data_IF_171225618923
#
_entry.id   IF_171225618923
#
_cell.length_a   1.000
_cell.length_b   1.000
_cell.length_c   1.000
_cell.angle_alpha   90.00
_cell.angle_beta   90.00
_cell.angle_gamma   90.00
#
_symmetry.space_group_name_H-M   'P 1'
#
loop_
_entity.id
_entity.type
_entity.pdbx_description
1 polymer ?
#
# COMPACT_ATOMS: atom_id res chain seq x y z
N UNK A 1 50.09 -1.29 -17.46
CA UNK A 1 48.70 -0.68 -17.46
C UNK A 1 49.05 0.58 -16.89
N UNK A 2 48.39 2.08 -17.25
CA UNK A 2 48.22 2.90 -16.14
C UNK A 2 47.17 3.07 -15.48
N UNK A 3 46.95 2.68 -14.31
CA UNK A 3 45.23 3.07 -13.57
C UNK A 3 45.55 4.31 -13.92
N UNK A 4 44.45 4.46 -14.61
CA UNK A 4 44.31 6.27 -14.72
C UNK A 4 43.28 6.35 -13.23
N UNK A 5 43.78 7.11 -12.14
CA UNK A 5 43.35 7.90 -11.21
C UNK A 5 42.12 8.73 -11.25
N UNK A 6 40.62 8.15 -11.94
CA UNK A 6 39.53 8.57 -11.80
C UNK A 6 39.15 9.13 -11.06
N UNK A 7 39.48 10.68 -11.22
CA UNK A 7 39.30 11.33 -9.93
C UNK A 7 37.39 11.56 -9.64
N UNK A 8 37.30 11.29 -8.26
CA UNK A 8 36.27 11.23 -7.69
C UNK A 8 34.99 12.39 -7.98
N UNK A 9 34.19 12.40 -8.93
CA UNK A 9 33.48 13.14 -9.33
C UNK A 9 32.44 12.96 -8.74
N UNK A 10 31.46 14.19 -8.33
CA UNK A 10 30.63 14.13 -7.76
C UNK A 10 29.37 13.46 -8.13
N UNK A 11 29.15 13.38 -9.46
CA UNK A 11 28.01 12.06 -10.16
C UNK A 11 28.94 10.81 -9.96
N UNK A 12 29.85 10.89 -10.14
CA UNK A 12 30.61 9.48 -9.87
C UNK A 12 29.99 9.19 -8.04
N UNK A 13 30.02 9.98 -6.97
CA UNK A 13 29.85 9.58 -5.53
C UNK A 13 28.25 9.95 -5.99
N UNK A 14 27.74 10.46 -6.26
CA UNK A 14 26.16 10.29 -6.25
C UNK A 14 25.43 9.11 -6.85
N UNK A 15 26.04 8.15 -7.51
CA UNK A 15 26.02 6.96 -8.19
C UNK A 15 26.67 5.96 -6.97
N UNK A 16 27.84 6.12 -6.52
CA UNK A 16 28.07 4.70 -5.40
C UNK A 16 27.21 5.12 -4.29
N UNK A 17 26.95 6.01 -4.14
CA UNK A 17 26.02 6.66 -2.67
C UNK A 17 24.32 6.15 -3.46
N UNK A 18 23.76 6.12 -4.38
CA UNK A 18 22.75 6.06 -4.85
C UNK A 18 21.49 7.38 -4.33
N UNK A 19 22.28 8.10 -4.70
CA UNK A 19 22.16 10.00 -4.07
C UNK A 19 21.68 10.49 -5.77
N UNK A 20 20.48 10.60 -5.77
CA UNK A 20 19.86 11.47 -6.86
C UNK A 20 19.62 12.81 -6.91
N UNK A 21 19.30 14.13 -7.68
CA UNK A 21 18.92 15.65 -7.49
C UNK A 21 17.71 15.47 -7.25
N UNK A 22 17.10 15.74 -5.98
CA UNK A 22 15.66 15.91 -5.58
C UNK A 22 14.85 16.68 -6.62
N UNK A 23 14.75 17.31 -8.17
CA UNK A 23 13.98 18.14 -8.63
C UNK A 23 13.31 16.91 -9.50
N UNK A 24 14.23 15.74 -9.94
CA UNK A 24 13.31 14.85 -10.82
C UNK A 24 12.86 14.12 -9.79
N UNK A 25 12.55 13.92 -8.83
CA UNK A 25 11.53 13.18 -7.80
C UNK A 25 10.54 14.29 -7.55
N UNK A 26 10.55 15.34 -7.66
CA UNK A 26 9.92 16.91 -7.64
C UNK A 26 9.48 16.76 -9.22
N UNK A 27 9.47 16.55 -9.84
CA UNK A 27 8.92 16.54 -11.19
C UNK A 27 8.28 15.37 -11.62
N UNK A 28 8.70 13.71 -10.62
CA UNK A 28 7.63 13.19 -11.08
C UNK A 28 6.44 13.01 -10.43
N UNK A 29 6.67 13.47 -8.90
CA UNK A 29 5.70 13.72 -7.82
C UNK A 29 4.64 14.60 -8.95
N UNK A 30 4.90 15.89 -9.70
CA UNK A 30 4.37 16.48 -10.16
C UNK A 30 3.45 15.98 -11.02
N UNK A 31 3.85 15.10 -11.96
CA UNK A 31 3.42 13.99 -12.71
C UNK A 31 2.20 13.29 -13.01
N UNK A 32 2.77 12.38 -11.23
CA UNK A 32 1.72 11.99 -10.93
C UNK A 32 0.43 12.15 -10.11
N UNK A 33 0.73 13.68 -9.80
CA UNK A 33 -0.40 14.68 -8.98
C UNK A 33 -1.10 14.68 -10.06
N UNK A 34 -0.97 14.94 -11.69
CA UNK A 34 -1.45 15.22 -12.39
C UNK A 34 -2.20 14.28 -13.17
N UNK A 35 -1.75 13.01 -13.05
CA UNK A 35 -2.53 11.56 -13.55
C UNK A 35 -1.99 11.64 -15.13
N UNK A 36 -0.67 11.85 -15.25
CA UNK A 36 0.18 11.59 -16.14
C UNK A 36 0.63 10.30 -16.17
N UNK A 37 0.06 9.14 -16.21
CA UNK A 37 0.91 7.75 -15.79
C UNK A 37 1.83 7.27 -16.83
N UNK A 38 1.92 7.51 -17.90
CA UNK A 38 2.77 7.12 -19.26
C UNK A 38 4.28 8.49 -18.64
N UNK A 39 4.16 9.82 -18.51
CA UNK A 39 5.18 10.44 -18.22
C UNK A 39 5.91 9.99 -17.01
N UNK A 40 4.95 9.69 -16.01
CA UNK A 40 5.38 9.56 -14.53
C UNK A 40 6.28 7.81 -14.97
N UNK A 41 5.92 6.74 -15.41
CA UNK A 41 6.62 5.88 -15.77
C UNK A 41 7.92 5.93 -16.54
N UNK A 42 7.97 7.10 -17.33
CA UNK A 42 9.25 7.15 -18.03
C UNK A 42 10.00 8.73 -17.48
N UNK A 43 9.63 9.02 -16.47
CA UNK A 43 10.47 9.82 -15.23
C UNK A 43 11.18 9.31 -14.31
N UNK A 44 10.52 8.21 -13.87
CA UNK A 44 10.96 7.08 -12.96
C UNK A 44 11.82 6.07 -13.61
N UNK A 45 11.67 5.76 -14.58
CA UNK A 45 12.74 4.84 -15.91
C UNK A 45 14.07 5.59 -15.51
N UNK A 46 14.07 7.00 -15.51
CA UNK A 46 15.38 7.63 -15.87
C UNK A 46 16.05 8.29 -14.70
N UNK A 47 15.47 7.98 -13.16
CA UNK A 47 15.86 7.88 -12.31
C UNK A 47 16.52 6.73 -11.90
N UNK A 48 16.03 5.54 -12.26
CA UNK A 48 16.38 3.73 -12.19
C UNK A 48 17.79 4.37 -13.25
N UNK A 49 17.78 4.27 -14.33
CA UNK A 49 18.76 4.19 -15.24
C UNK A 49 19.71 4.81 -14.70
N UNK A 50 19.78 5.81 -13.87
CA UNK A 50 21.28 6.68 -12.81
C UNK A 50 22.13 5.74 -12.05
N UNK A 51 21.33 4.20 -11.76
CA UNK A 51 21.39 3.44 -10.64
C UNK A 51 20.84 3.27 -9.27
N UNK A 52 19.72 3.99 -9.02
CA UNK A 52 18.96 4.50 -8.12
C UNK A 52 18.30 3.30 -7.69
N UNK A 53 18.32 2.24 -6.23
CA UNK A 53 17.88 1.65 -5.84
C UNK A 53 16.62 2.17 -5.54
N UNK A 54 15.10 0.92 -5.77
CA UNK A 54 14.04 1.02 -5.77
C UNK A 54 13.81 1.78 -4.10
N UNK A 55 14.63 0.99 -3.03
CA UNK A 55 14.85 1.12 -1.65
C UNK A 55 15.15 2.44 -1.37
N UNK A 56 15.61 3.01 -2.25
CA UNK A 56 15.88 4.81 -1.77
C UNK A 56 15.35 5.52 -2.16
N UNK A 57 14.63 5.15 -3.24
CA UNK A 57 14.21 6.12 -4.55
C UNK A 57 12.58 6.42 -3.44
N UNK A 58 11.74 5.47 -2.64
CA UNK A 58 10.78 5.10 -1.44
C UNK A 58 11.37 5.91 -0.90
N UNK A 59 12.44 6.07 -0.16
CA UNK A 59 12.53 6.79 0.91
C UNK A 59 12.68 8.03 1.04
N UNK A 60 13.71 8.51 -0.10
CA UNK A 60 13.54 9.49 -0.29
C UNK A 60 11.91 10.72 -0.94
N UNK A 61 10.95 9.74 -1.83
CA UNK A 61 9.95 10.21 -1.50
C UNK A 61 9.02 10.11 -0.71
N UNK A 62 8.93 9.44 0.20
CA UNK A 62 8.40 9.24 1.82
C UNK A 62 9.17 11.09 2.68
N UNK A 63 10.13 10.75 2.23
CA UNK A 63 11.01 12.47 2.80
C UNK A 63 10.22 13.85 2.08
N UNK A 64 10.25 13.85 0.36
CA UNK A 64 9.89 14.89 0.03
C UNK A 64 7.74 14.79 0.46
N UNK A 65 6.91 13.56 1.01
CA UNK A 65 5.81 13.93 1.12
C UNK A 65 5.96 14.51 2.68
N UNK A 66 6.56 14.43 3.87
CA UNK A 66 6.58 14.83 5.32
C UNK A 66 7.18 16.47 4.78
N UNK A 67 8.30 16.52 3.58
CA UNK A 67 7.97 18.47 3.69
C UNK A 67 6.75 18.84 3.11
N UNK A 68 6.16 18.24 2.47
CA UNK A 68 4.52 18.67 1.68
C UNK A 68 3.92 19.18 2.97
N UNK A 69 3.63 18.14 3.61
CA UNK A 69 2.89 17.41 4.47
C UNK A 69 2.90 19.09 5.99
N UNK A 70 4.29 19.34 6.40
CA UNK A 70 5.39 20.45 6.79
C UNK A 70 5.30 21.87 6.78
N UNK A 71 5.73 22.12 5.13
CA UNK A 71 5.26 23.67 4.53
C UNK A 71 4.39 24.58 5.55
N UNK A 72 3.57 23.88 5.71
CA UNK A 72 2.09 25.69 6.38
C UNK A 72 2.33 25.40 7.91
N UNK A 73 3.40 24.39 8.62
CA UNK A 73 3.79 24.23 10.31
C UNK A 73 4.47 25.17 10.34
N UNK A 74 5.69 24.73 9.85
CA UNK A 74 7.18 25.30 10.48
C UNK A 74 7.90 25.90 9.31
N UNK A 75 7.67 26.45 7.68
CA UNK A 75 8.01 27.16 6.97
C UNK A 75 8.81 26.79 6.15
N UNK A 76 9.02 27.04 4.89
CA UNK A 76 10.15 26.44 3.56
C UNK A 76 11.81 26.45 4.91
N UNK A 77 12.15 27.17 5.50
CA UNK A 77 13.39 27.26 5.91
C UNK A 77 13.79 26.24 7.19
N UNK A 78 12.62 25.83 7.81
CA UNK A 78 12.75 25.25 9.68
C UNK A 78 12.70 23.83 8.96
N UNK A 79 12.25 23.72 7.75
CA UNK A 79 12.19 22.21 7.60
C UNK A 79 12.97 21.16 6.48
N UNK A 80 13.69 22.08 6.30
CA UNK A 80 15.18 21.08 5.33
C UNK A 80 16.23 22.21 4.94
N UNK A 81 17.28 22.01 5.17
CA UNK A 81 18.50 22.36 4.51
C UNK A 81 19.35 21.87 3.11
N UNK A 82 18.92 20.16 2.89
CA UNK A 82 19.61 20.59 1.30
C UNK A 82 18.60 20.53 -0.06
N UNK A 83 17.20 20.78 0.32
CA UNK A 83 16.72 21.86 -1.08
C UNK A 83 16.90 22.86 -1.37
N UNK A 84 17.37 23.05 -2.80
CA UNK A 84 17.50 24.56 -3.37
C UNK A 84 16.39 25.47 -2.61
N UNK A 85 16.42 26.58 -3.14
CA UNK A 85 15.17 27.60 -3.24
C UNK A 85 14.20 27.68 -4.31
N UNK A 86 14.76 26.83 -5.24
CA UNK A 86 13.48 26.62 -6.56
C UNK A 86 12.92 25.74 -6.04
N UNK A 87 13.31 24.33 -6.01
CA UNK A 87 13.03 23.07 -5.15
C UNK A 87 11.70 23.45 -4.02
N UNK A 88 12.38 24.16 -3.18
CA UNK A 88 11.64 24.52 -2.15
C UNK A 88 9.93 25.39 -2.35
N UNK A 89 10.45 25.98 -3.48
CA UNK A 89 9.03 27.15 -3.88
C UNK A 89 8.43 26.11 -4.64
N UNK A 90 8.67 25.20 -5.34
CA UNK A 90 7.86 24.88 -5.97
C UNK A 90 7.04 23.30 -5.48
N UNK A 91 7.94 22.55 -3.97
CA UNK A 91 7.14 21.88 -2.90
C UNK A 91 6.36 22.79 -1.86
N UNK A 92 6.48 24.19 -1.91
CA UNK A 92 5.41 24.89 -1.54
C UNK A 92 4.33 25.11 -2.60
N UNK A 93 4.33 24.94 -3.43
CA UNK A 93 3.49 25.50 -4.31
C UNK A 93 2.27 23.81 -4.19
N UNK A 94 3.19 23.08 -4.35
CA UNK A 94 2.53 21.37 -4.71
C UNK A 94 1.40 21.18 -3.12
N UNK A 95 2.25 21.80 -2.41
CA UNK A 95 2.03 21.48 -0.78
C UNK A 95 0.24 22.55 -0.49
N UNK A 96 0.80 23.54 -1.11
CA UNK A 96 -0.85 24.58 -1.08
C UNK A 96 -1.64 23.88 -2.01
N UNK A 97 -1.66 22.90 -2.66
CA UNK A 97 -2.44 22.43 -3.90
C UNK A 97 -3.47 20.79 -3.46
N UNK A 98 -2.24 20.09 -2.20
CA UNK A 98 -3.09 19.10 -2.09
C UNK A 98 -3.59 19.36 -0.42
N UNK A 99 -4.58 18.53 -0.19
CA UNK A 99 -5.27 18.27 1.47
C UNK A 99 -3.85 17.28 2.53
N UNK A 100 -4.20 17.53 3.40
CA UNK A 100 -3.84 16.59 4.68
C UNK A 100 -4.06 15.11 4.16
N UNK A 101 -5.30 14.56 3.92
CA UNK A 101 -5.63 13.26 4.00
C UNK A 101 -5.14 12.47 2.52
N UNK A 102 -4.82 13.76 1.52
CA UNK A 102 -3.97 12.67 0.40
C UNK A 102 -2.44 12.51 0.87
N UNK A 103 -2.24 13.35 1.03
CA UNK A 103 -0.38 13.11 1.67
C UNK A 103 -0.02 12.14 2.94
N UNK A 104 -1.07 11.80 3.87
CA UNK A 104 -1.29 10.93 4.99
C UNK A 104 -1.88 9.63 4.31
N UNK A 105 -2.08 9.63 3.07
CA UNK A 105 -2.67 8.56 2.51
C UNK A 105 -1.50 8.20 1.43
N UNK A 106 -0.57 9.01 0.65
CA UNK A 106 0.17 9.01 0.40
C UNK A 106 2.02 8.02 0.95
N UNK A 107 2.24 9.10 2.21
CA UNK A 107 3.08 8.28 3.08
C UNK A 107 2.37 7.28 3.32
N UNK A 108 1.30 6.45 3.94
CA UNK A 108 1.01 5.10 4.23
C UNK A 108 1.09 4.15 2.70
N UNK A 109 1.06 4.50 1.58
CA UNK A 109 1.12 3.62 0.19
C UNK A 109 2.41 3.72 0.36
N UNK A 110 3.32 4.63 0.53
CA UNK A 110 4.76 4.45 0.16
C UNK A 110 5.38 3.27 1.34
N UNK A 111 5.02 3.69 2.49
CA UNK A 111 5.74 2.78 3.68
C UNK A 111 5.58 1.16 2.82
N UNK A 112 4.04 1.26 2.93
CA UNK A 112 3.45 -0.32 1.97
C UNK A 112 4.84 -0.91 1.52
N UNK A 113 4.56 0.13 0.43
CA UNK A 113 5.48 -0.18 -1.34
C UNK A 113 6.95 -0.65 -0.54
N UNK A 114 7.14 0.45 0.57
CA UNK A 114 8.85 -0.09 1.13
C UNK A 114 8.71 -1.38 1.54
N UNK A 115 7.46 -2.23 2.13
CA UNK A 115 7.91 -3.58 2.99
C UNK A 115 7.62 -4.36 2.34
N UNK A 116 6.84 -4.05 0.83
CA UNK A 116 6.66 -5.00 -0.23
C UNK A 116 7.97 -5.54 -1.43
N UNK A 117 8.84 -4.59 -1.09
CA UNK A 117 9.90 -4.68 -1.82
C UNK A 117 10.65 -6.29 -1.74
N UNK A 118 10.73 -6.55 -0.69
CA UNK A 118 11.79 -7.63 -0.14
C UNK A 118 10.79 -8.78 -0.83
N UNK A 119 9.07 -8.95 -1.45
CA UNK A 119 7.97 -9.91 -1.67
C UNK A 119 8.51 -10.24 -3.28
N UNK A 120 8.85 -8.73 -3.88
CA UNK A 120 8.83 -9.22 -5.54
C UNK A 120 10.52 -9.47 -6.03
N UNK A 121 10.46 -10.02 -6.77
CA UNK A 121 11.68 -10.62 -7.71
C UNK A 121 12.19 -8.88 -8.52
N UNK A 122 11.14 -8.59 -9.03
CA UNK A 122 11.70 -7.21 -9.58
C UNK A 122 11.21 -6.02 -9.06
N UNK A 123 12.42 -5.07 -8.43
CA UNK A 123 11.56 -4.39 -7.37
C UNK A 123 11.52 -3.02 -8.18
N UNK A 124 11.86 -2.68 -9.58
CA UNK A 124 11.11 -1.56 -10.28
C UNK A 124 9.60 -1.70 -10.57
N UNK A 125 9.87 -2.97 -11.11
CA UNK A 125 8.03 -2.52 -11.42
C UNK A 125 7.32 -2.78 -10.00
N UNK A 126 7.50 -2.89 -9.08
CA UNK A 126 6.66 -2.68 -7.82
C UNK A 126 6.70 -1.16 -7.78
N UNK A 127 7.64 -0.19 -7.62
CA UNK A 127 7.55 1.11 -7.79
C UNK A 127 6.85 1.67 -9.38
N UNK A 128 6.60 0.96 -10.09
CA UNK A 128 6.18 1.45 -11.46
C UNK A 128 4.41 0.94 -10.84
N UNK A 129 4.18 0.21 -10.48
CA UNK A 129 3.06 -0.25 -9.71
C UNK A 129 2.78 0.69 -8.35
N UNK A 130 3.36 1.22 -7.89
CA UNK A 130 3.16 2.18 -6.65
C UNK A 130 2.48 3.40 -7.64
N UNK A 131 3.38 3.75 -8.37
CA UNK A 131 3.23 5.56 -9.34
C UNK A 131 1.91 5.20 -9.65
N UNK A 132 1.32 3.92 -10.22
CA UNK A 132 0.20 3.65 -11.04
C UNK A 132 -1.17 4.10 -9.47
N UNK A 133 -0.64 3.24 -9.12
CA UNK A 133 -1.63 3.02 -7.61
C UNK A 133 -1.79 4.64 -7.25
N UNK A 134 -1.06 5.57 -6.57
CA UNK A 134 -1.51 7.00 -6.66
C UNK A 134 -2.01 7.60 -7.63
N UNK A 135 -1.87 7.52 -8.68
CA UNK A 135 -2.22 8.33 -9.85
C UNK A 135 -3.82 8.22 -9.80
N UNK A 136 -4.21 6.47 -9.77
CA UNK A 136 -6.29 6.34 -9.59
C UNK A 136 -5.90 6.33 -8.63
N UNK A 137 -5.63 6.68 -7.27
CA UNK A 137 -6.15 7.05 -5.64
C UNK A 137 -6.92 8.33 -5.73
N UNK A 138 -5.81 9.16 -6.37
CA UNK A 138 -6.34 10.40 -6.28
C UNK A 138 -7.36 10.74 -7.44
N UNK A 139 -7.82 10.09 -8.04
CA UNK A 139 -9.53 10.10 -9.04
C UNK A 139 -10.69 9.45 -8.24
N UNK A 140 -10.20 8.74 -7.19
CA UNK A 140 -11.02 8.10 -6.54
C UNK A 140 -11.94 9.44 -5.86
N UNK A 141 -13.15 9.61 -6.00
CA UNK A 141 -13.72 11.25 -5.22
C UNK A 141 -14.16 10.73 -3.72
N UNK A 142 -13.92 11.77 -2.91
CA UNK A 142 -14.24 12.07 -1.16
C UNK A 142 -15.43 11.77 -1.08
N UNK A 143 -15.59 10.33 -0.24
CA UNK A 143 -16.58 9.78 0.54
C UNK A 143 -17.71 11.59 0.27
N UNK A 144 -17.54 12.84 1.32
CA UNK A 144 -18.22 13.59 1.07
C UNK A 144 -18.96 14.22 0.22
N UNK A 145 -17.98 14.31 -1.15
CA UNK A 145 -18.58 14.56 -2.30
C UNK A 145 -19.05 13.61 -3.17
N UNK A 146 -19.29 12.06 -2.90
CA UNK A 146 -19.95 10.90 -3.34
C UNK A 146 -21.63 11.09 -2.38
N UNK A 147 -21.56 11.44 -1.11
CA UNK A 147 -22.37 11.71 -0.52
C UNK A 147 -23.06 13.06 -0.67
N UNK A 148 -23.20 14.21 -1.12
CA UNK A 148 -23.58 15.37 -1.38
C UNK A 148 -24.12 15.33 -3.14
N UNK A 149 -23.50 14.29 -3.75
CA UNK A 149 -24.05 13.82 -4.80
C UNK A 149 -25.13 13.00 -4.63
N UNK A 150 -25.21 12.17 -3.92
CA UNK A 150 -26.16 11.17 -3.27
C UNK A 150 -27.88 11.99 -2.91
N UNK A 151 -27.35 13.28 -1.95
CA UNK A 151 -27.99 13.72 -1.10
C UNK A 151 -29.18 14.76 -2.36
N UNK A 152 -28.31 15.19 -3.69
CA UNK A 152 -28.85 16.24 -4.68
C UNK A 152 -29.63 14.83 -5.72
N UNK A 153 -29.30 13.71 -5.39
CA UNK A 153 -29.98 12.75 -6.63
C UNK A 153 -30.58 11.28 -6.07
N UNK A 154 -31.92 12.31 -5.63
CA UNK A 154 -33.30 11.08 -5.23
C UNK A 154 -33.79 10.77 -6.06
N UNK A 155 -33.36 10.93 -7.36
CA UNK A 155 -34.12 10.55 -8.63
C UNK A 155 -33.15 9.60 -9.41
N UNK A 156 -32.36 8.81 -9.60
CA UNK A 156 -31.80 8.17 -10.69
C UNK A 156 -30.97 6.57 -9.74
N UNK A 157 -32.41 5.31 -9.99
CA UNK A 157 -31.58 3.95 -10.23
C UNK A 157 -31.80 3.76 -11.20
N UNK A 158 -30.56 2.87 -11.44
CA UNK A 158 -29.59 2.37 -12.38
C UNK A 158 -28.39 3.36 -13.16
N UNK A 159 -27.31 3.56 -12.90
CA UNK A 159 -26.16 2.28 -13.31
C UNK A 159 -24.89 2.50 -12.78
N UNK A 160 -24.54 1.83 -12.00
CA UNK A 160 -23.25 1.88 -11.43
C UNK A 160 -22.96 0.04 -11.08
N UNK A 161 -22.17 -0.49 -12.01
CA UNK A 161 -21.60 -2.23 -11.62
C UNK A 161 -20.72 -1.43 -10.96
N UNK A 162 -20.46 -1.82 -9.93
CA UNK A 162 -19.52 -1.99 -9.20
C UNK A 162 -19.42 -3.54 -9.16
N UNK A 163 -18.59 -4.11 -10.10
CA UNK A 163 -18.42 -5.61 -9.78
C UNK A 163 -17.22 -5.62 -8.37
N UNK A 164 -18.18 -6.33 -7.85
CA UNK A 164 -17.96 -6.60 -6.11
C UNK A 164 -16.83 -7.86 -6.53
N UNK A 165 -15.38 -7.57 -6.85
CA UNK A 165 -14.31 -8.51 -6.77
C UNK A 165 -14.37 -9.54 -5.64
N UNK A 166 -15.44 -10.36 -5.38
CA UNK A 166 -15.16 -11.37 -4.37
C UNK A 166 -13.87 -12.22 -4.36
N UNK A 167 -13.14 -11.24 -3.46
CA UNK A 167 -11.80 -12.49 -3.42
C UNK A 167 -12.30 -13.81 -2.03
N UNK A 168 -13.07 -14.70 -3.18
CA UNK A 168 -13.04 -15.69 -2.33
C UNK A 168 -11.97 -16.38 -2.68
N UNK A 169 -10.72 -16.98 -1.66
CA UNK A 169 -9.91 -17.75 -1.90
C UNK A 169 -10.69 -19.26 -1.85
N UNK A 170 -11.32 -19.90 -3.13
CA UNK A 170 -11.69 -21.35 -3.31
C UNK A 170 -10.25 -22.34 -3.05
N UNK A 171 -10.16 -22.49 -1.79
CA UNK A 171 -9.24 -23.69 -1.44
C UNK A 171 -10.02 -24.88 -1.81
N UNK A 172 -10.16 -25.27 -3.14
CA UNK A 172 -10.67 -26.74 -3.38
C UNK A 172 -9.77 -28.12 -2.81
N UNK A 173 -9.82 -28.30 -1.62
CA UNK A 173 -9.98 -29.47 -1.36
C UNK A 173 -10.60 -30.52 -1.53
N UNK A 174 -10.53 -30.88 -2.41
CA UNK A 174 -11.16 -31.93 -2.98
C UNK A 174 -10.80 -33.80 -2.52
N UNK A 175 -11.17 -33.48 -1.49
CA UNK A 175 -11.55 -35.08 -0.80
C UNK A 175 -12.99 -35.55 -0.65
N UNK A 176 -13.38 -36.99 -1.56
CA UNK A 176 -14.09 -37.73 -1.66
C UNK A 176 -14.62 -38.76 -2.75
N UNK A 177 -14.80 -39.85 -3.17
CA UNK A 177 -14.81 -41.20 -2.18
C UNK A 177 -14.31 -42.54 -2.70
N UNK A 178 -14.07 -43.80 -2.11
CA UNK A 178 -14.24 -45.50 -2.03
C UNK A 178 -13.22 -45.64 -3.61
N UNK A 179 -12.68 -46.79 -2.77
CA UNK A 179 -12.64 -48.44 -3.30
C UNK A 179 -11.56 -48.62 -2.44
N UNK A 180 -12.20 -50.24 -1.55
CA UNK A 180 -11.00 -51.07 -0.41
C UNK A 180 -10.27 -51.78 -1.21
N UNK A 181 -9.49 -52.49 -0.35
CA UNK A 181 -8.34 -52.29 0.41
C UNK A 181 -7.37 -53.19 -0.14
N UNK A 182 -6.06 -53.00 0.64
CA UNK A 182 -5.14 -53.61 0.61
C UNK A 182 -3.68 -53.31 1.67
N UNK A 183 -3.72 -54.17 3.37
CA UNK A 183 -2.22 -54.44 3.74
C UNK A 183 -1.32 -53.37 3.22
N UNK A 184 -0.97 -52.88 5.06
CA UNK A 184 0.41 -53.53 6.28
C UNK A 184 0.41 -52.71 6.93
N UNK A 185 -0.29 -53.85 7.95
CA UNK A 185 0.22 -53.82 8.73
C UNK A 185 1.56 -53.04 9.42
N UNK A 186 1.79 -52.76 10.43
CA UNK A 186 3.29 -52.33 11.49
C UNK A 186 4.20 -50.86 11.19
N UNK A 187 4.38 -50.32 12.42
CA UNK A 187 4.43 -50.67 13.54
C UNK A 187 4.36 -49.43 15.03
N UNK A 188 4.09 -50.14 16.10
CA UNK A 188 3.69 -49.40 17.35
C UNK A 188 4.46 -48.42 18.13
N UNK A 189 3.71 -47.73 18.44
CA UNK A 189 4.23 -47.29 19.91
C UNK A 189 4.67 -45.89 20.17
N UNK A 190 4.74 -44.35 20.58
CA UNK A 190 5.18 -44.49 21.78
C UNK A 190 4.20 -43.28 22.22
N UNK A 191 3.58 -42.71 23.12
CA UNK A 191 3.45 -41.52 23.97
C UNK A 191 2.27 -41.04 23.42
N UNK A 192 0.96 -41.23 24.18
CA UNK A 192 -0.06 -40.68 24.45
C UNK A 192 -0.32 -40.25 26.03
N UNK A 193 -0.12 -38.87 26.11
CA UNK A 193 -0.85 -37.58 27.13
C UNK A 193 -0.54 -36.17 26.41
N UNK A 194 -1.41 -35.31 26.35
CA UNK A 194 -2.76 -34.91 26.55
C UNK A 194 -3.89 -34.70 25.59
N UNK A 195 -5.05 -35.68 25.26
CA UNK A 195 -6.06 -35.28 23.98
C UNK A 195 -7.24 -34.66 25.36
N UNK A 196 -7.12 -35.22 26.63
CA UNK A 196 -8.67 -34.78 27.20
C UNK A 196 -8.99 -33.46 27.46
N UNK A 197 -8.12 -32.21 27.53
CA UNK A 197 -8.16 -30.54 27.97
C UNK A 197 -8.63 -29.83 26.21
N UNK A 198 -8.15 -30.65 25.10
CA UNK A 198 -8.82 -30.20 23.95
C UNK A 198 -10.26 -30.49 23.72
N UNK A 199 -10.69 -31.70 23.90
CA UNK A 199 -12.32 -31.95 23.64
C UNK A 199 -13.42 -31.60 24.41
N UNK A 200 -12.96 -30.84 25.74
CA UNK A 200 -13.86 -29.84 26.85
C UNK A 200 -14.27 -28.23 26.49
N UNK A 201 -13.19 -27.78 25.80
CA UNK A 201 -13.29 -26.77 25.17
C UNK A 201 -14.27 -26.71 24.05
N UNK A 202 -13.57 -28.05 22.73
CA UNK A 202 -14.74 -27.57 21.81
C UNK A 202 -16.24 -28.02 22.19
N UNK A 203 -16.60 -28.90 23.21
CA UNK A 203 -17.97 -28.92 23.32
C UNK A 203 -18.81 -27.67 24.28
N UNK A 204 -17.97 -26.45 24.79
CA UNK A 204 -18.71 -25.22 24.63
C UNK A 204 -18.78 -24.80 24.53
N UNK A 205 -18.29 -24.55 22.61
CA UNK A 205 -17.92 -23.08 21.74
C UNK A 205 -19.50 -23.67 20.84
N UNK A 206 -20.09 -24.76 21.18
CA UNK A 206 -21.10 -25.12 19.85
C UNK A 206 -22.47 -24.46 19.88
N UNK A 207 -22.50 -23.26 20.75
CA UNK A 207 -23.95 -22.63 20.74
C UNK A 207 -23.93 -21.14 20.48
N UNK A 208 -24.21 -20.86 19.30
CA UNK A 208 -24.34 -20.01 18.70
C UNK A 208 -23.71 -18.85 17.90
N UNK A 209 -23.35 -20.21 16.75
CA UNK A 209 -22.62 -18.76 15.38
C UNK A 209 -24.11 -18.31 15.07
N UNK A 210 -23.84 -16.93 15.16
CA UNK A 210 -24.71 -16.16 14.57
C UNK A 210 -24.60 -16.17 12.72
N UNK A 211 -24.95 -16.59 11.80
CA UNK A 211 -25.14 -16.70 10.42
C UNK A 211 -25.47 -15.39 10.22
N UNK A 212 -24.44 -14.51 10.02
CA UNK A 212 -24.94 -13.01 9.33
C UNK A 212 -24.38 -12.90 8.31
N UNK A 213 -25.46 -12.68 7.59
CA UNK A 213 -25.17 -12.43 5.74
C UNK A 213 -24.84 -10.99 5.18
N UNK A 214 -25.09 -9.97 6.29
CA UNK A 214 -24.89 -8.36 6.14
C UNK A 214 -24.36 -7.31 7.11
N UNK A 215 -24.00 -6.64 7.19
CA UNK A 215 -23.69 -5.29 7.69
C UNK A 215 -24.44 -5.48 8.83
N UNK A 216 -25.55 -4.82 8.29
CA UNK A 216 -26.87 -4.27 8.98
C UNK A 216 -26.72 -5.65 9.78
N UNK A 217 -27.24 -6.45 9.87
CA UNK A 217 -27.68 -7.89 10.72
C UNK A 217 -26.06 -7.91 11.69
N UNK A 218 -25.17 -7.55 11.69
CA UNK A 218 -23.92 -7.25 12.55
C UNK A 218 -24.28 -6.05 13.41
N UNK A 219 -24.41 -5.17 13.28
CA UNK A 219 -24.80 -3.95 13.88
C UNK A 219 -25.94 -4.36 14.55
N UNK A 220 -27.22 -4.60 14.35
CA UNK A 220 -27.87 -5.16 14.98
C UNK A 220 -27.60 -6.29 16.28
N UNK A 221 -26.58 -6.99 16.00
CA UNK A 221 -26.17 -8.17 16.67
C UNK A 221 -25.55 -7.27 18.17
N UNK A 222 -24.67 -6.26 17.49
CA UNK A 222 -23.24 -5.58 18.54
C UNK A 222 -24.45 -4.90 19.38
N UNK A 223 -25.36 -3.99 18.85
CA UNK A 223 -26.25 -3.03 19.29
C UNK A 223 -26.79 -4.09 20.46
N UNK A 224 -27.61 -5.16 20.21
CA UNK A 224 -28.03 -6.05 21.09
C UNK A 224 -27.78 -6.45 22.72
N UNK A 225 -26.35 -6.86 21.70
CA UNK A 225 -25.64 -7.60 23.17
C UNK A 225 -24.98 -6.07 23.67
N UNK A 226 -24.71 -4.80 23.64
CA UNK A 226 -24.45 -3.79 24.38
C UNK A 226 -25.01 -3.37 25.66
N UNK A 227 -26.53 -4.00 25.72
CA UNK A 227 -26.94 -3.62 26.81
C UNK A 227 -27.26 -4.92 27.59
N UNK A 228 -26.41 -6.06 27.58
CA UNK A 228 -26.32 -6.38 28.95
C UNK A 228 -25.02 -6.28 29.56
N UNK A 229 -25.13 -5.74 30.86
CA UNK A 229 -24.19 -5.27 31.68
C UNK A 229 -25.09 -6.47 32.74
#
# INVERSE_FOLDING_TARGET
QKLEKKELDLNLAQKIFGHFNKSHLIELLNLVLQGKEKEAILAYRKISDQGIFPSIFLNDFCEIIYYLKNFKIFGKNEINFTLNDDESKELEKIANSLDNETLIMFWQFTLKSIEELNMVTNQDLLVEMFLIRLIYLKQIPKLDDLLSDLENTKDIKSTVNIENSNFTSSIEDKTESNNTPKSLDQIKNVAQEKKEELSKLQSSLNNSFLNIQNFEELLSVCTKKREFK
#
